data_IF_224049423363
#
_entry.id   IF_224049423363
#
_cell.length_a   1.000
_cell.length_b   1.000
_cell.length_c   1.000
_cell.angle_alpha   90.00
_cell.angle_beta   90.00
_cell.angle_gamma   90.00
#
_symmetry.space_group_name_H-M   'P 1'
#
loop_
_entity.id
_entity.type
_entity.pdbx_description
1 polymer ?
#
# COMPACT_ATOMS: atom_id res chain seq x y z
N UNK A 1 19.61 43.29 30.30
CA UNK A 1 19.34 42.84 29.23
C UNK A 1 20.07 42.02 28.55
N UNK A 2 19.21 40.88 28.34
CA UNK A 2 19.71 39.47 27.84
C UNK A 2 19.50 39.70 26.11
N UNK A 3 20.14 39.53 24.94
CA UNK A 3 19.51 39.62 23.97
C UNK A 3 19.20 38.27 23.75
N UNK A 4 18.10 38.43 22.88
CA UNK A 4 17.75 36.86 22.20
C UNK A 4 18.23 36.78 21.01
N UNK A 5 19.04 36.23 20.81
CA UNK A 5 20.06 35.41 19.32
C UNK A 5 19.11 34.63 18.84
N UNK A 6 17.90 34.71 18.86
CA UNK A 6 17.66 33.51 17.85
C UNK A 6 18.62 33.35 16.24
N UNK A 7 18.62 32.33 15.79
CA UNK A 7 19.78 32.51 14.26
C UNK A 7 18.84 32.65 13.23
N UNK A 8 19.76 33.28 12.48
CA UNK A 8 19.12 33.99 11.21
C UNK A 8 18.20 32.65 10.72
N UNK A 9 16.83 32.66 9.83
CA UNK A 9 16.31 32.07 8.60
C UNK A 9 17.30 31.90 7.79
N UNK A 10 17.89 30.40 7.96
CA UNK A 10 18.68 30.64 6.37
C UNK A 10 17.86 30.23 5.26
N UNK A 11 18.16 30.88 4.22
CA UNK A 11 17.30 31.08 2.77
C UNK A 11 17.34 29.78 2.29
N UNK A 12 15.64 29.17 2.30
CA UNK A 12 15.43 27.88 1.31
C UNK A 12 16.18 27.51 0.18
N UNK A 13 17.20 26.64 0.24
CA UNK A 13 18.08 26.71 -1.29
C UNK A 13 16.51 26.12 -1.97
N UNK A 14 16.48 26.23 -3.37
CA UNK A 14 15.48 25.72 -4.24
C UNK A 14 16.35 24.25 -4.63
N UNK A 15 14.93 23.27 -4.38
CA UNK A 15 15.20 22.08 -4.52
C UNK A 15 15.01 21.78 -5.85
N UNK A 16 16.21 20.73 -6.63
CA UNK A 16 16.65 20.27 -7.85
C UNK A 16 15.24 19.61 -7.88
N UNK A 17 14.24 20.25 -9.02
CA UNK A 17 13.40 19.47 -9.04
C UNK A 17 13.54 17.94 -10.24
N UNK A 18 14.64 18.41 -10.95
CA UNK A 18 14.52 16.86 -11.71
C UNK A 18 14.93 15.60 -10.80
N UNK A 19 15.93 15.72 -10.05
CA UNK A 19 17.06 15.04 -9.15
C UNK A 19 16.00 14.48 -7.96
N UNK A 20 14.74 15.23 -7.78
CA UNK A 20 13.97 15.21 -6.09
C UNK A 20 13.02 14.20 -7.11
N UNK A 21 12.76 14.11 -8.16
CA UNK A 21 11.51 13.20 -9.10
C UNK A 21 12.25 11.66 -9.19
N UNK A 22 13.53 11.54 -9.49
CA UNK A 22 14.08 10.41 -9.25
C UNK A 22 14.42 10.19 -7.76
N UNK A 23 14.62 10.69 -6.88
CA UNK A 23 14.90 10.59 -6.13
C UNK A 23 13.77 9.65 -5.22
N UNK A 24 12.26 10.47 -5.33
CA UNK A 24 11.37 9.87 -4.40
C UNK A 24 10.43 8.67 -5.19
N UNK A 25 11.22 8.43 -6.06
CA UNK A 25 10.70 6.96 -7.21
C UNK A 25 12.00 5.61 -6.64
N UNK A 26 13.05 6.08 -5.68
CA UNK A 26 13.93 5.30 -5.67
C UNK A 26 13.61 5.33 -3.86
N UNK A 27 12.71 6.18 -3.18
CA UNK A 27 12.23 5.70 -2.15
C UNK A 27 11.11 5.51 -1.97
N UNK A 28 9.91 5.21 -3.00
CA UNK A 28 8.96 4.62 -2.65
C UNK A 28 8.73 3.27 -3.93
N UNK A 29 9.62 2.15 -3.40
CA UNK A 29 9.45 1.26 -4.68
C UNK A 29 8.21 0.21 -5.19
N UNK A 30 7.03 1.16 -3.90
CA UNK A 30 5.47 0.79 -4.84
C UNK A 30 4.88 1.19 -4.98
N UNK A 31 4.32 2.35 -6.47
CA UNK A 31 3.19 3.08 -6.25
C UNK A 31 1.83 2.47 -5.92
N UNK A 32 1.68 3.37 -5.07
CA UNK A 32 -0.22 3.45 -4.70
C UNK A 32 -0.85 2.97 -5.52
N UNK A 33 -1.47 1.66 -5.14
CA UNK A 33 -2.84 0.77 -6.15
C UNK A 33 -3.88 0.81 -5.56
N UNK A 34 -4.77 0.74 -6.20
CA UNK A 34 -6.03 0.41 -5.58
C UNK A 34 -6.24 -1.09 -5.14
N UNK A 35 -5.85 -1.70 -6.39
CA UNK A 35 -5.62 -3.73 -6.18
C UNK A 35 -5.03 -3.83 -4.96
N UNK A 36 -3.76 -3.23 -4.53
CA UNK A 36 -2.92 -3.83 -4.13
C UNK A 36 -3.21 -3.55 -2.18
N UNK A 37 -4.05 -1.97 -2.14
CA UNK A 37 -4.42 -1.38 -1.01
C UNK A 37 -3.47 -1.09 -0.32
N UNK A 38 -2.61 -0.73 -0.69
CA UNK A 38 -0.65 -0.35 -0.14
C UNK A 38 -0.83 1.05 0.78
N UNK A 39 -2.05 2.05 0.74
CA UNK A 39 -2.15 3.01 1.29
C UNK A 39 -1.10 3.28 2.56
N UNK A 40 -1.40 2.60 3.28
CA UNK A 40 -0.45 2.25 5.37
C UNK A 40 0.81 2.49 4.37
N UNK A 41 0.94 1.45 3.83
CA UNK A 41 2.72 1.50 3.36
C UNK A 41 3.14 2.91 2.55
N UNK A 42 2.32 3.05 1.32
CA UNK A 42 2.63 4.15 0.51
C UNK A 42 2.59 5.41 1.06
N UNK A 43 1.97 5.98 2.02
CA UNK A 43 1.46 7.13 2.97
C UNK A 43 3.10 7.05 3.96
N UNK A 44 2.99 6.26 4.50
CA UNK A 44 4.24 6.15 5.48
C UNK A 44 5.01 6.59 4.73
N UNK A 45 5.90 6.13 3.57
CA UNK A 45 6.94 6.26 2.91
C UNK A 45 7.08 7.49 2.43
N UNK A 46 5.84 8.05 1.76
CA UNK A 46 5.54 9.56 1.41
C UNK A 46 5.37 11.07 2.35
N UNK A 47 5.16 10.16 3.67
CA UNK A 47 5.51 11.40 4.77
C UNK A 47 6.86 11.33 5.18
N UNK A 48 7.23 10.31 5.40
CA UNK A 48 8.77 10.29 5.62
C UNK A 48 9.63 11.17 4.69
N UNK A 49 9.44 11.04 3.26
CA UNK A 49 10.22 11.77 2.08
C UNK A 49 9.97 13.28 2.18
N UNK A 50 8.67 13.65 2.75
CA UNK A 50 8.22 15.12 2.76
C UNK A 50 8.96 15.71 3.66
N UNK A 51 9.04 14.62 4.65
CA UNK A 51 9.54 15.68 5.89
C UNK A 51 11.52 15.33 5.90
N UNK A 52 12.09 14.52 4.94
CA UNK A 52 13.52 14.88 4.39
C UNK A 52 13.80 16.35 3.64
N UNK A 53 12.96 16.69 3.22
CA UNK A 53 13.05 18.05 2.41
C UNK A 53 12.29 19.28 3.05
N UNK A 54 11.62 19.11 4.28
CA UNK A 54 10.88 19.76 5.43
C UNK A 54 9.83 20.83 4.47
N UNK A 55 8.85 19.41 3.64
CA UNK A 55 7.36 20.53 3.03
C UNK A 55 6.47 19.63 3.20
N UNK A 56 6.53 18.89 4.37
CA UNK A 56 5.34 17.95 5.11
C UNK A 56 4.37 19.03 5.44
N UNK A 57 4.54 20.33 5.72
CA UNK A 57 3.60 20.97 6.26
C UNK A 57 2.27 20.61 5.00
N UNK A 58 2.73 20.84 3.51
CA UNK A 58 2.36 20.47 2.47
C UNK A 58 0.70 19.78 2.71
N UNK A 59 1.19 18.63 3.10
CA UNK A 59 0.17 17.56 3.35
C UNK A 59 -0.82 17.64 4.42
N UNK A 60 -0.86 18.70 5.37
CA UNK A 60 -1.67 19.38 6.35
C UNK A 60 -2.64 20.16 5.96
N UNK A 61 -4.05 20.32 6.72
CA UNK A 61 -4.63 21.14 6.39
C UNK A 61 -4.36 22.78 6.20
N UNK A 62 -4.84 23.54 5.47
CA UNK A 62 -4.39 25.02 5.36
C UNK A 62 -4.22 26.00 6.44
N UNK A 63 -3.53 26.19 7.52
CA UNK A 63 -3.70 26.59 9.01
C UNK A 63 -4.27 28.30 8.33
N UNK A 64 -5.65 28.92 8.78
CA UNK A 64 -6.48 29.75 8.54
C UNK A 64 -5.62 31.05 9.34
N UNK A 65 -4.57 30.93 10.66
CA UNK A 65 -4.35 31.89 11.64
C UNK A 65 -2.58 32.19 11.47
N UNK A 66 -2.23 31.96 10.17
CA UNK A 66 -0.68 32.03 10.22
C UNK A 66 -0.45 33.76 10.20
N UNK A 67 0.07 34.26 11.38
CA UNK A 67 0.57 35.22 11.48
C UNK A 67 2.06 35.17 10.63
N UNK A 68 2.64 34.44 10.01
CA UNK A 68 3.75 34.22 9.90
C UNK A 68 4.02 34.86 8.36
N UNK A 69 4.94 35.53 7.39
CA UNK A 69 5.11 36.36 6.17
C UNK A 69 5.04 35.52 5.11
N UNK A 70 4.05 35.30 4.16
CA UNK A 70 3.69 34.74 3.32
C UNK A 70 5.09 34.10 2.85
N UNK A 71 4.98 32.64 2.52
CA UNK A 71 6.55 32.22 1.85
C UNK A 71 6.12 32.60 0.16
N UNK A 72 6.79 33.16 -0.36
CA UNK A 72 6.95 33.44 -1.75
C UNK A 72 7.20 31.94 -2.81
N UNK A 73 7.41 31.39 -2.02
CA UNK A 73 8.12 29.64 -3.00
C UNK A 73 6.89 28.78 -2.65
N UNK A 74 5.61 28.92 -1.76
CA UNK A 74 4.93 27.74 -1.62
C UNK A 74 4.04 27.54 -2.47
N UNK A 75 3.49 27.95 -3.42
CA UNK A 75 2.55 27.49 -4.43
C UNK A 75 4.12 26.85 -5.43
N UNK A 76 4.83 27.40 -5.36
CA UNK A 76 6.16 26.30 -6.62
C UNK A 76 6.15 25.31 -5.65
N UNK A 77 6.11 25.43 -4.80
CA UNK A 77 6.62 24.10 -3.87
C UNK A 77 5.46 23.36 -3.79
N UNK A 78 4.10 23.39 -3.21
CA UNK A 78 3.25 22.88 -3.35
C UNK A 78 3.16 21.65 -4.87
N UNK A 79 3.51 22.45 -6.11
CA UNK A 79 3.16 21.85 -7.50
C UNK A 79 4.30 21.12 -7.12
N UNK A 80 5.23 21.15 -6.66
CA UNK A 80 6.11 19.89 -6.73
C UNK A 80 6.04 19.00 -6.20
N UNK A 81 5.14 19.01 -4.88
CA UNK A 81 4.77 18.28 -4.10
C UNK A 81 3.18 16.73 -4.87
N UNK A 82 2.68 17.79 -5.85
CA UNK A 82 1.73 17.49 -5.95
C UNK A 82 2.63 16.44 -7.35
N UNK A 83 3.75 16.84 -7.77
CA UNK A 83 4.31 16.17 -8.94
C UNK A 83 5.06 15.05 -8.57
N UNK A 84 5.30 15.08 -7.25
CA UNK A 84 5.59 13.82 -6.36
C UNK A 84 4.73 12.59 -5.86
N UNK A 85 3.60 12.97 -5.99
CA UNK A 85 2.05 12.61 -5.14
C UNK A 85 2.11 11.41 -6.90
N UNK A 86 1.93 12.17 -8.02
CA UNK A 86 1.39 11.88 -9.57
C UNK A 86 2.59 10.87 -9.24
N UNK A 87 4.16 11.00 -9.73
CA UNK A 87 4.80 10.11 -9.70
C UNK A 87 4.90 8.74 -9.09
N UNK A 88 3.89 8.80 -8.18
CA UNK A 88 4.32 7.57 -7.06
C UNK A 88 2.89 6.99 -7.20
N UNK A 89 1.96 7.21 -7.72
CA UNK A 89 0.99 6.62 -7.55
C UNK A 89 0.41 5.76 -8.95
N UNK A 90 -0.84 5.01 -8.90
CA UNK A 90 -0.81 4.05 -10.11
C UNK A 90 -1.78 5.11 -11.62
N UNK A 91 -1.43 4.84 -12.73
CA UNK A 91 -1.92 5.83 -13.59
C UNK A 91 -3.30 5.43 -13.78
N UNK A 92 -4.34 5.11 -12.97
CA UNK A 92 -5.61 4.44 -12.66
C UNK A 92 -5.99 5.67 -11.74
N UNK A 93 -5.31 5.83 -10.62
CA UNK A 93 -5.35 6.80 -9.35
C UNK A 93 -4.82 8.25 -10.01
N UNK A 94 -4.03 8.28 -10.39
CA UNK A 94 -3.67 10.19 -11.40
C UNK A 94 -5.06 10.10 -12.28
N UNK A 95 -5.73 9.16 -13.00
CA UNK A 95 -6.60 9.61 -13.55
C UNK A 95 -8.22 9.79 -12.55
N UNK A 96 -8.45 9.58 -11.49
CA UNK A 96 -9.42 9.93 -10.49
C UNK A 96 -9.09 11.16 -9.88
N UNK A 97 -7.61 11.60 -9.81
CA UNK A 97 -7.26 12.81 -8.49
C UNK A 97 -6.87 13.77 -9.45
N UNK A 98 -6.40 13.48 -10.51
CA UNK A 98 -5.71 14.82 -11.63
C UNK A 98 -6.99 16.18 -11.26
N UNK A 99 -6.36 17.10 -11.46
CA UNK A 99 -6.87 18.63 -11.32
C UNK A 99 -6.17 19.46 -11.11
N UNK A 100 -5.83 20.44 -12.58
CA UNK A 100 -5.42 21.80 -12.38
C UNK A 100 -4.94 23.02 -11.16
N UNK A 101 -6.28 22.55 -10.51
CA UNK A 101 -6.24 23.60 -9.03
C UNK A 101 -6.57 23.28 -7.91
N UNK A 102 -5.74 21.64 -8.40
CA UNK A 102 -5.66 21.33 -6.74
C UNK A 102 -4.44 21.02 -6.10
N UNK A 103 -4.27 21.39 -4.65
CA UNK A 103 -3.04 21.46 -3.41
C UNK A 103 -2.59 20.27 -3.38
N UNK A 104 -1.42 19.82 -2.69
CA UNK A 104 -0.99 19.13 -2.54
C UNK A 104 -1.68 18.00 -0.88
N UNK A 105 -2.49 19.39 -0.22
CA UNK A 105 -3.33 18.65 0.65
C UNK A 105 -4.78 17.88 0.20
N UNK A 106 -5.11 18.41 -0.98
CA UNK A 106 -6.47 17.65 -1.32
C UNK A 106 -6.07 16.98 -2.18
N UNK A 107 -5.32 16.41 -2.97
CA UNK A 107 -4.67 15.39 -3.49
C UNK A 107 -4.18 14.69 -2.43
N UNK A 108 -3.49 14.64 -1.73
CA UNK A 108 -3.91 13.67 -0.22
C UNK A 108 -5.18 13.13 0.46
N UNK A 109 -5.53 14.18 0.44
CA UNK A 109 -7.40 13.79 0.97
C UNK A 109 -7.80 13.13 0.37
N UNK A 110 -8.36 13.72 -1.01
CA UNK A 110 -8.61 12.53 -2.17
C UNK A 110 -8.48 11.16 -1.82
N UNK A 111 -6.37 11.02 -2.08
CA UNK A 111 -6.20 9.75 -1.71
C UNK A 111 -6.43 8.80 -0.71
N UNK A 112 -6.66 9.40 0.74
CA UNK A 112 -6.45 9.34 1.77
C UNK A 112 -8.27 8.29 2.23
N UNK A 113 -9.22 9.20 1.44
CA UNK A 113 -10.53 8.90 1.61
C UNK A 113 -10.35 7.90 0.62
N UNK A 114 -10.50 7.58 -0.86
CA UNK A 114 -10.71 6.74 -1.48
C UNK A 114 -10.12 5.27 -0.88
N UNK A 115 -9.20 5.39 -0.06
CA UNK A 115 -8.56 3.96 0.60
C UNK A 115 -9.37 3.76 1.96
N UNK A 116 -9.78 5.03 2.78
CA UNK A 116 -10.09 5.12 3.76
C UNK A 116 -11.54 4.43 4.05
N UNK A 117 -12.40 4.80 2.82
CA UNK A 117 -14.21 5.06 2.74
C UNK A 117 -14.28 3.43 2.16
N UNK A 118 -15.22 2.77 2.77
CA UNK A 118 -15.57 1.41 3.31
C UNK A 118 -14.21 0.36 3.42
N UNK A 119 -12.96 0.28 4.26
CA UNK A 119 -12.07 -0.02 4.79
C UNK A 119 -12.64 -1.02 5.35
N UNK A 120 -14.11 -1.08 6.38
CA UNK A 120 -14.43 -2.24 7.00
C UNK A 120 -15.15 -2.93 6.51
N UNK A 121 -15.73 -2.47 5.00
CA UNK A 121 -16.73 -3.00 3.95
C UNK A 121 -15.60 -4.41 3.06
N UNK A 122 -14.31 -3.81 3.08
CA UNK A 122 -13.45 -4.26 2.03
C UNK A 122 -12.49 -5.27 2.69
N UNK A 123 -12.26 -4.70 4.35
CA UNK A 123 -11.82 -6.45 4.79
C UNK A 123 -12.82 -7.17 5.00
N UNK A 124 -14.16 -7.30 5.29
CA UNK A 124 -15.40 -7.56 5.34
C UNK A 124 -15.53 -9.04 3.81
N UNK A 125 -15.33 -8.34 2.86
CA UNK A 125 -15.45 -9.04 1.25
C UNK A 125 -14.46 -9.65 1.20
N UNK A 126 -12.87 -8.90 1.60
CA UNK A 126 -11.68 -9.93 1.32
C UNK A 126 -11.23 -10.99 2.18
N UNK A 127 -12.06 -11.20 3.23
CA UNK A 127 -11.89 -12.13 4.54
C UNK A 127 -12.88 -12.88 4.16
N UNK A 128 -14.01 -12.81 3.33
CA UNK A 128 -14.86 -13.59 3.08
C UNK A 128 -14.36 -14.22 1.67
N UNK A 129 -13.96 -13.11 0.50
CA UNK A 129 -13.27 -13.87 -0.66
C UNK A 129 -12.41 -14.92 -0.18
N UNK A 130 -11.38 -15.19 0.82
CA UNK A 130 -10.13 -15.33 0.76
C UNK A 130 -10.88 -16.83 1.47
N UNK A 131 -10.99 -16.97 2.28
CA UNK A 131 -12.43 -18.32 3.13
C UNK A 131 -13.16 -18.83 2.34
N UNK A 132 -14.00 -18.31 1.22
CA UNK A 132 -14.67 -19.08 0.25
C UNK A 132 -13.96 -19.69 -0.99
N UNK A 133 -12.72 -18.83 -1.16
CA UNK A 133 -11.85 -19.55 -2.55
C UNK A 133 -12.11 -21.18 -2.83
N UNK A 134 -11.83 -21.03 -3.90
CA UNK A 134 -11.75 -22.61 -4.18
C UNK A 134 -10.29 -22.59 -5.80
N UNK A 135 -10.06 -23.46 -5.63
CA UNK A 135 -8.90 -23.72 -6.67
C UNK A 135 -9.66 -23.64 -8.23
N UNK A 136 -10.89 -24.16 -8.51
CA UNK A 136 -11.79 -24.74 -9.87
C UNK A 136 -11.29 -24.65 -10.31
N UNK A 137 -11.03 -24.00 -11.68
CA UNK A 137 -10.41 -24.08 -13.01
C UNK A 137 -8.69 -23.39 -13.04
N UNK A 138 -8.10 -22.85 -11.62
CA UNK A 138 -7.21 -22.17 -11.97
C UNK A 138 -5.86 -23.23 -11.70
N UNK A 139 -4.37 -22.83 -12.39
CA UNK A 139 -3.57 -23.52 -12.14
C UNK A 139 -3.19 -23.56 -10.68
N UNK A 140 -2.52 -24.51 -9.93
CA UNK A 140 -2.10 -24.43 -8.79
C UNK A 140 -1.23 -23.19 -8.50
N UNK A 141 -0.73 -22.99 -9.21
CA UNK A 141 0.35 -21.33 -8.89
C UNK A 141 -0.82 -20.47 -8.94
N UNK A 142 -1.59 -19.81 -9.94
CA UNK A 142 -2.40 -18.94 -9.94
C UNK A 142 -3.25 -18.89 -8.58
N UNK A 143 -3.51 -20.11 -7.95
CA UNK A 143 -4.40 -19.82 -6.74
C UNK A 143 -3.90 -19.51 -5.46
N UNK A 144 -2.53 -20.33 -5.52
CA UNK A 144 -1.66 -20.13 -4.10
C UNK A 144 -1.19 -18.12 -4.43
N UNK A 145 -0.82 -17.89 -5.56
CA UNK A 145 -0.66 -16.58 -5.80
C UNK A 145 -2.05 -15.58 -5.43
N UNK A 146 -3.08 -16.09 -5.80
CA UNK A 146 -4.11 -15.32 -5.57
C UNK A 146 -4.76 -15.49 -4.12
N UNK A 147 -4.48 -16.33 -3.43
CA UNK A 147 -4.25 -16.35 -2.09
C UNK A 147 -3.51 -15.24 -1.07
N UNK A 148 -2.51 -15.93 -1.73
CA UNK A 148 -1.13 -14.55 -1.25
C UNK A 148 -1.62 -13.08 -1.17
N UNK A 149 -2.02 -12.99 -2.35
CA UNK A 149 -2.51 -11.30 -2.55
C UNK A 149 -3.51 -11.23 -1.58
N UNK A 150 -4.99 -11.98 -1.38
CA UNK A 150 -5.70 -11.09 -0.30
C UNK A 150 -4.99 -11.27 0.65
N UNK A 151 -4.32 -12.10 1.01
CA UNK A 151 -3.41 -12.17 2.27
C UNK A 151 -3.07 -10.63 2.53
N UNK A 152 -1.96 -10.38 1.64
CA UNK A 152 -1.04 -9.32 1.72
C UNK A 152 -2.02 -8.12 1.34
N UNK A 153 -3.17 -8.16 0.65
CA UNK A 153 -4.35 -7.21 1.29
C UNK A 153 -4.41 -6.86 2.59
N UNK A 154 -5.26 -7.84 3.09
CA UNK A 154 -5.99 -7.51 4.60
C UNK A 154 -4.74 -7.17 5.44
N UNK A 155 -3.69 -7.44 5.24
CA UNK A 155 -2.30 -7.28 6.07
C UNK A 155 -1.83 -5.47 5.66
N UNK A 156 -2.65 -5.30 4.60
CA UNK A 156 -2.22 -3.69 4.01
C UNK A 156 -3.16 -2.83 4.44
N UNK A 157 -4.50 -3.52 5.21
CA UNK A 157 -5.53 -2.81 5.72
C UNK A 157 -5.86 -3.11 7.09
N UNK A 158 -4.75 -3.75 7.68
CA UNK A 158 -4.30 -3.84 9.03
C UNK A 158 -5.12 -5.14 10.02
N UNK A 159 -5.64 -6.15 8.92
CA UNK A 159 -5.88 -7.13 9.35
C UNK A 159 -5.29 -8.51 9.01
N UNK A 160 -4.40 -8.82 9.75
CA UNK A 160 -3.94 -9.90 9.76
C UNK A 160 -3.83 -10.87 9.95
N UNK A 161 -4.22 -11.97 8.48
CA UNK A 161 -4.61 -14.14 8.87
C UNK A 161 -3.69 -14.41 9.21
N UNK A 162 -3.98 -15.17 10.58
CA UNK A 162 -2.74 -16.39 10.96
C UNK A 162 -2.18 -17.29 10.04
N UNK A 163 -1.07 -17.79 9.91
CA UNK A 163 -0.88 -18.81 9.24
C UNK A 163 -1.26 -19.91 8.97
N UNK A 164 -2.08 -20.35 10.36
CA UNK A 164 -2.67 -21.94 10.71
C UNK A 164 -4.15 -21.08 9.42
N UNK A 165 -4.79 -20.23 9.66
CA UNK A 165 -5.87 -20.06 8.73
C UNK A 165 -5.42 -19.90 7.69
N UNK A 166 -4.41 -18.97 7.15
CA UNK A 166 -4.44 -19.09 5.58
C UNK A 166 -3.98 -20.46 5.10
N UNK A 167 -3.49 -21.63 5.68
CA UNK A 167 -3.36 -22.87 5.34
C UNK A 167 -4.51 -23.63 5.18
N UNK A 168 -5.73 -23.00 6.37
CA UNK A 168 -7.12 -23.84 6.66
C UNK A 168 -7.85 -23.47 5.13
N UNK A 169 -7.72 -21.89 4.64
CA UNK A 169 -8.38 -21.42 3.54
C UNK A 169 -7.56 -22.22 1.72
N UNK A 170 -6.73 -22.27 2.48
CA UNK A 170 -6.00 -22.95 0.93
C UNK A 170 -6.19 -24.73 0.96
N UNK A 171 -5.92 -25.51 1.73
CA UNK A 171 -6.54 -26.61 2.19
C UNK A 171 -8.02 -26.96 1.87
N UNK A 172 -8.85 -26.13 1.68
CA UNK A 172 -10.39 -26.10 1.77
C UNK A 172 -10.86 -25.88 0.85
N UNK A 173 -10.36 -25.11 0.15
CA UNK A 173 -10.46 -24.52 -1.53
C UNK A 173 -9.24 -25.59 -2.36
N UNK A 174 -8.80 -26.33 -1.94
CA UNK A 174 -7.96 -27.61 -2.29
C UNK A 174 -8.96 -29.35 -2.94
N UNK A 175 -9.71 -28.90 -1.53
CA UNK A 175 -10.54 -30.32 -1.66
C UNK A 175 -11.21 -30.86 -2.48
N UNK A 176 -12.31 -29.96 -3.80
CA UNK A 176 -12.26 -30.95 -4.23
C UNK A 176 -11.74 -31.39 -5.49
N UNK A 177 -10.67 -30.73 -6.37
CA UNK A 177 -9.39 -31.24 -6.66
C UNK A 177 -8.33 -32.18 -6.50
N UNK A 178 -7.86 -31.83 -4.99
CA UNK A 178 -7.16 -32.82 -4.52
C UNK A 178 -7.37 -32.94 -2.88
N UNK A 179 -8.41 -34.06 -2.95
CA UNK A 179 -8.90 -34.34 -1.22
C UNK A 179 -7.57 -34.74 -0.79
N UNK A 180 -6.96 -35.84 -1.34
CA UNK A 180 -5.97 -36.96 -0.83
C UNK A 180 -4.76 -35.61 0.23
N UNK A 181 -4.51 -34.82 -0.63
CA UNK A 181 -3.52 -34.06 -0.11
C UNK A 181 -3.90 -32.98 0.96
N UNK A 182 -5.25 -32.23 0.61
CA UNK A 182 -5.97 -31.93 1.63
C UNK A 182 -6.31 -33.08 3.18
N UNK A 183 -6.44 -34.08 2.98
CA UNK A 183 -6.56 -34.99 4.29
C UNK A 183 -5.12 -35.52 5.10
N UNK A 184 -4.35 -35.51 4.08
CA UNK A 184 -2.85 -35.68 4.58
C UNK A 184 -2.44 -34.55 5.58
N UNK A 185 -2.23 -33.21 5.10
CA UNK A 185 -2.35 -31.92 5.74
C UNK A 185 -2.89 -31.66 7.31
N UNK A 186 -4.05 -32.27 7.12
CA UNK A 186 -5.14 -31.91 8.46
C UNK A 186 -4.87 -32.55 9.39
N UNK A 187 -3.90 -33.65 9.24
CA UNK A 187 -3.64 -35.24 10.15
C UNK A 187 -2.14 -35.18 10.13
N UNK A 188 -1.24 -34.25 10.06
CA UNK A 188 -0.24 -34.24 10.28
C UNK A 188 0.21 -33.26 11.57
N UNK A 189 0.85 -33.82 12.34
CA UNK A 189 1.38 -33.47 13.75
C UNK A 189 1.53 -31.84 14.05
N UNK A 190 2.68 -31.73 12.92
CA UNK A 190 2.80 -30.20 13.09
C UNK A 190 2.16 -29.45 11.42
N UNK A 191 1.85 -28.48 11.11
CA UNK A 191 1.10 -27.94 10.14
C UNK A 191 2.16 -27.04 9.57
N UNK A 192 2.33 -27.57 8.19
CA UNK A 192 3.13 -27.43 7.10
C UNK A 192 3.18 -25.72 6.86
N UNK A 193 4.33 -25.11 6.19
CA UNK A 193 4.16 -23.84 6.11
C UNK A 193 3.30 -23.80 4.39
N UNK A 194 2.78 -22.70 4.29
CA UNK A 194 1.85 -22.02 3.40
C UNK A 194 2.85 -22.50 1.88
N UNK A 195 3.96 -22.18 1.82
CA UNK A 195 4.69 -22.40 0.53
C UNK A 195 5.03 -24.19 0.42
N UNK A 196 5.27 -25.46 1.93
CA UNK A 196 5.87 -26.17 1.76
C UNK A 196 3.77 -26.76 0.70
N UNK A 197 2.69 -25.97 1.63
CA UNK A 197 1.30 -26.19 1.33
C UNK A 197 1.59 -26.88 -0.20
N UNK A 198 2.06 -25.54 -0.78
CA UNK A 198 1.78 -25.51 -2.43
C UNK A 198 3.02 -26.05 -3.21
N UNK A 199 3.98 -26.95 -2.67
CA UNK A 199 5.02 -27.80 -2.74
C UNK A 199 4.17 -28.67 -2.78
N UNK A 200 3.61 -29.54 -2.16
CA UNK A 200 2.59 -30.73 -2.01
C UNK A 200 2.23 -30.81 -3.06
N UNK A 201 0.88 -29.65 -3.35
CA UNK A 201 0.00 -29.90 -4.52
C UNK A 201 0.76 -29.97 -6.14
N UNK A 202 1.72 -29.30 -5.88
CA UNK A 202 2.07 -28.97 -7.48
C UNK A 202 2.79 -30.53 -7.64
N UNK A 203 3.45 -31.20 -6.44
CA UNK A 203 3.93 -32.61 -7.02
C UNK A 203 2.78 -33.60 -7.20
N UNK A 204 1.52 -33.54 -6.19
CA UNK A 204 0.69 -34.40 -6.57
C UNK A 204 -0.15 -33.74 -8.33
N UNK A 205 -0.03 -32.92 -8.84
CA UNK A 205 -0.04 -31.96 -10.02
C UNK A 205 0.24 -32.89 -11.17
N UNK A 206 1.78 -33.13 -10.82
CA UNK A 206 2.53 -33.91 -11.67
C UNK A 206 2.55 -34.99 -11.75
N UNK A 207 2.11 -36.19 -10.70
CA UNK A 207 2.16 -37.46 -10.28
C UNK A 207 0.92 -37.60 -11.31
N UNK A 208 -0.14 -36.84 -11.25
CA UNK A 208 -1.46 -36.93 -11.51
C UNK A 208 -1.68 -36.87 -13.57
N UNK A 209 -0.62 -36.29 -14.66
CA UNK A 209 -0.87 -35.46 -15.16
C UNK A 209 0.02 -36.87 -16.56
#
# INVERSE_FOLDING_TARGET
>A
MTGNNSPPNLPKQPIDKAYSIVSIKACIPSSLDLEKLNYNSWSNLFNRFCKTYDVHHHLQEPVSTSTAPPDPFFDTTDSLVVMWMYSTISLKLVDMVIDDSTTTHEVWKKLQNLFHDNKVARVIQLDNDIRNMAIGTLSVDDYFQEIKSKDDCLANLGSVVSDSSLITYAINGLRAKFPEIARIIRHQETLPTFDQVRSMVLFEESDMA
#
